data_IF_707066542471
#
_entry.id   IF_707066542471
#
_cell.length_a   1.000
_cell.length_b   1.000
_cell.length_c   1.000
_cell.angle_alpha   90.00
_cell.angle_beta   90.00
_cell.angle_gamma   90.00
#
_symmetry.space_group_name_H-M   'P 1'
#
loop_
_entity.id
_entity.type
_entity.pdbx_description
1 polymer ?
#
# COMPACT_ATOMS: atom_id res chain seq x y z
N UNK A 1 -19.00 23.82 -6.96
CA UNK A 1 -19.58 22.91 -7.21
C UNK A 1 -19.12 21.52 -6.21
N UNK A 2 -19.74 20.88 -5.40
CA UNK A 2 -18.29 20.20 -4.48
C UNK A 2 -18.67 18.74 -5.59
N UNK A 3 -17.20 18.39 -5.20
CA UNK A 3 -17.03 16.72 -6.14
C UNK A 3 -17.12 15.98 -6.13
N UNK A 4 -18.40 15.73 -4.72
CA UNK A 4 -19.12 14.91 -4.25
C UNK A 4 -20.46 14.50 -4.29
N UNK A 5 -20.92 15.84 -5.24
CA UNK A 5 -22.40 15.71 -5.37
C UNK A 5 -23.29 14.69 -5.95
N UNK A 6 -24.74 14.57 -5.87
CA UNK A 6 -25.16 13.47 -6.51
C UNK A 6 -25.57 14.21 -7.87
N UNK A 7 -25.81 15.61 -7.81
CA UNK A 7 -26.11 15.95 -9.41
C UNK A 7 -24.80 15.63 -10.11
N UNK A 8 -23.51 15.43 -9.31
CA UNK A 8 -22.35 14.72 -10.40
C UNK A 8 -22.18 13.26 -10.65
N UNK A 9 -23.15 12.33 -10.39
CA UNK A 9 -23.64 11.18 -10.13
C UNK A 9 -22.58 10.65 -9.58
N UNK A 10 -22.09 10.91 -7.95
CA UNK A 10 -21.24 10.71 -7.15
C UNK A 10 -19.75 10.34 -7.93
N UNK A 11 -19.43 10.60 -9.13
CA UNK A 11 -18.50 10.41 -10.21
C UNK A 11 -17.12 10.82 -8.86
N UNK A 12 -16.25 9.38 -9.08
CA UNK A 12 -15.25 9.43 -8.35
C UNK A 12 -13.99 9.25 -9.49
N UNK A 13 -12.93 10.79 -9.18
CA UNK A 13 -12.05 10.92 -10.08
C UNK A 13 -10.92 9.49 -10.27
N UNK A 14 -10.46 9.60 -11.42
CA UNK A 14 -9.63 8.42 -11.70
C UNK A 14 -8.34 8.71 -10.65
N UNK A 15 -7.56 8.01 -10.34
CA UNK A 15 -6.41 7.98 -9.49
C UNK A 15 -5.17 8.02 -10.42
N UNK A 16 -4.78 9.28 -10.55
CA UNK A 16 -3.10 8.98 -11.14
C UNK A 16 -2.14 8.24 -11.09
N UNK A 17 -1.46 7.75 -12.41
CA UNK A 17 -0.79 6.41 -12.40
C UNK A 17 0.25 6.55 -11.06
N UNK A 18 0.98 7.30 -10.77
CA UNK A 18 1.71 7.63 -9.91
C UNK A 18 1.32 7.54 -8.47
N UNK A 19 -0.05 7.77 -7.69
CA UNK A 19 -0.57 6.81 -7.06
C UNK A 19 -0.86 5.33 -7.07
N UNK A 20 -1.44 5.01 -7.92
CA UNK A 20 -1.73 3.66 -8.21
C UNK A 20 -0.56 2.49 -8.22
N UNK A 21 -0.06 3.02 -8.50
CA UNK A 21 1.68 2.20 -7.92
C UNK A 21 2.51 2.07 -6.75
N UNK A 22 2.25 3.01 -6.01
CA UNK A 22 2.33 3.40 -4.86
C UNK A 22 2.04 1.77 -3.91
N UNK A 23 2.83 0.68 -3.11
CA UNK A 23 2.54 0.20 -2.07
C UNK A 23 1.79 0.91 -0.75
N UNK A 24 1.12 -0.14 -0.08
CA UNK A 24 0.70 0.57 1.25
C UNK A 24 1.21 1.31 2.58
N UNK A 25 2.56 0.73 2.21
CA UNK A 25 3.52 1.54 3.54
C UNK A 25 3.99 3.47 2.74
N UNK A 26 4.07 3.50 1.45
CA UNK A 26 4.47 4.43 0.61
C UNK A 26 3.08 5.36 0.81
N UNK A 27 1.71 4.77 0.55
CA UNK A 27 0.32 5.01 0.57
C UNK A 27 0.29 5.75 2.44
N UNK A 28 0.82 5.13 3.44
CA UNK A 28 0.81 5.56 4.63
C UNK A 28 1.89 7.05 5.06
N UNK A 29 3.17 6.69 4.06
CA UNK A 29 3.81 7.50 4.40
C UNK A 29 3.93 8.94 3.49
N UNK A 30 2.57 8.98 2.79
CA UNK A 30 2.28 10.33 1.82
C UNK A 30 0.65 10.90 2.65
N UNK A 31 0.72 10.11 3.30
CA UNK A 31 -1.09 10.13 3.71
C UNK A 31 -0.62 11.59 4.79
N UNK A 32 -1.84 12.66 4.77
CA UNK A 32 -1.86 13.48 5.26
C UNK A 32 -2.47 13.24 6.99
N UNK A 33 -3.03 12.00 7.13
CA UNK A 33 -3.71 11.57 7.79
C UNK A 33 -4.02 9.83 8.15
N UNK A 34 -3.35 9.26 9.13
CA UNK A 34 -3.32 8.18 9.52
C UNK A 34 -4.44 7.34 9.41
N UNK A 35 -6.02 6.45 8.91
CA UNK A 35 -5.94 5.56 10.13
C UNK A 35 -5.71 5.26 10.67
N UNK A 36 -5.96 5.07 12.03
CA UNK A 36 -5.16 3.95 13.34
C UNK A 36 -6.24 3.07 13.41
N UNK A 37 -7.26 2.74 12.50
CA UNK A 37 -8.65 1.42 12.76
C UNK A 37 -8.80 1.32 12.18
N UNK A 38 -8.09 -0.45 12.31
CA UNK A 38 -8.73 -1.57 11.48
C UNK A 38 -9.63 -1.98 11.80
N UNK A 39 -10.60 -1.92 10.77
CA UNK A 39 -12.00 -2.62 10.39
C UNK A 39 -11.64 -4.21 10.22
N UNK A 40 -11.70 -4.98 11.43
CA UNK A 40 -11.62 -6.64 11.18
C UNK A 40 -13.01 -7.31 10.80
N UNK A 41 -12.90 -8.31 10.12
CA UNK A 41 -14.15 -9.05 10.01
C UNK A 41 -14.23 -9.85 10.78
N UNK A 42 -15.82 -9.85 11.72
CA UNK A 42 -15.83 -10.77 12.83
C UNK A 42 -15.55 -12.28 11.99
N UNK A 43 -14.68 -12.94 12.23
CA UNK A 43 -13.92 -14.38 12.01
C UNK A 43 -15.52 -14.77 12.06
N UNK A 44 -16.12 -15.51 11.57
CA UNK A 44 -17.34 -16.48 11.12
C UNK A 44 -17.32 -17.70 12.51
N UNK A 45 -16.23 -18.21 13.08
CA UNK A 45 -15.96 -19.19 14.20
C UNK A 45 -16.99 -18.89 15.51
N UNK A 46 -17.53 -17.57 15.71
CA UNK A 46 -17.99 -17.04 16.89
C UNK A 46 -19.75 -17.42 16.74
N UNK A 47 -20.30 -17.78 15.60
CA UNK A 47 -21.49 -18.36 15.31
C UNK A 47 -21.65 -19.54 14.91
N UNK A 48 -20.61 -20.49 14.36
CA UNK A 48 -20.64 -21.73 13.96
C UNK A 48 -19.04 -22.52 14.79
N UNK A 49 -18.78 -23.44 15.28
CA UNK A 49 -18.01 -24.21 15.60
C UNK A 49 -17.55 -25.58 14.42
N UNK A 50 -18.64 -25.51 13.52
CA UNK A 50 -18.76 -26.85 12.33
C UNK A 50 -18.39 -26.57 11.19
N UNK A 51 -18.17 -24.94 10.60
CA UNK A 51 -17.87 -24.54 9.78
C UNK A 51 -16.38 -23.75 9.94
N UNK A 52 -15.48 -23.91 10.62
CA UNK A 52 -13.87 -23.79 10.82
C UNK A 52 -12.98 -24.70 9.93
N UNK A 53 -12.80 -23.82 8.83
CA UNK A 53 -12.31 -24.15 7.88
C UNK A 53 -10.21 -24.52 8.67
N UNK A 54 -9.78 -25.74 8.72
CA UNK A 54 -8.40 -25.83 9.03
C UNK A 54 -7.97 -25.79 8.11
N UNK A 55 -6.96 -24.26 8.02
CA UNK A 55 -5.80 -23.78 6.71
C UNK A 55 -4.19 -24.40 7.38
N UNK A 56 -3.96 -25.18 5.98
CA UNK A 56 -2.76 -25.55 6.09
C UNK A 56 -1.84 -24.57 6.16
N UNK A 57 -0.74 -24.77 7.72
CA UNK A 57 0.00 -23.32 7.24
C UNK A 57 1.62 -23.95 6.96
N UNK A 58 1.71 -23.75 5.56
CA UNK A 58 2.86 -23.55 5.02
C UNK A 58 2.90 -22.37 3.97
N UNK A 59 3.93 -21.77 3.64
CA UNK A 59 4.13 -20.65 2.72
C UNK A 59 4.20 -21.60 1.12
N UNK A 60 2.98 -21.10 0.36
CA UNK A 60 3.27 -21.66 -1.39
C UNK A 60 3.07 -20.88 -2.03
N UNK A 61 4.60 -20.09 -2.40
CA UNK A 61 4.83 -19.29 -3.21
C UNK A 61 4.80 -19.67 -4.73
N UNK A 62 3.22 -19.95 -5.70
CA UNK A 62 3.46 -19.93 -6.64
C UNK A 62 3.16 -18.84 -7.60
N UNK A 63 4.58 -17.72 -7.72
CA UNK A 63 4.88 -16.21 -8.41
C UNK A 63 5.19 -16.96 -9.48
N UNK A 64 4.43 -16.94 -10.80
CA UNK A 64 4.58 -17.08 -12.20
C UNK A 64 5.88 -15.88 -11.98
N UNK A 65 7.20 -16.34 -12.62
CA UNK A 65 8.21 -15.70 -12.92
C UNK A 65 8.58 -15.82 -14.39
N UNK A 66 8.44 -14.11 -14.73
CA UNK A 66 8.78 -14.24 -16.03
C UNK A 66 10.03 -14.22 -16.18
N UNK A 67 10.61 -15.04 -17.39
CA UNK A 67 12.22 -15.35 -17.24
C UNK A 67 12.37 -14.23 -17.99
N UNK A 68 12.63 -13.62 -18.84
CA UNK A 68 12.77 -13.01 -19.77
C UNK A 68 12.58 -11.66 -19.23
N UNK A 69 11.58 -10.94 -18.47
CA UNK A 69 12.12 -10.01 -17.42
C UNK A 69 12.92 -10.36 -17.34
N UNK A 70 13.33 -11.11 -16.36
CA UNK A 70 13.74 -11.07 -15.33
C UNK A 70 15.70 -11.36 -15.73
N UNK A 71 15.63 -12.06 -17.10
CA UNK A 71 17.43 -11.75 -17.63
C UNK A 71 17.51 -10.54 -18.49
N UNK A 72 16.32 -9.69 -18.74
CA UNK A 72 16.45 -8.65 -19.33
C UNK A 72 16.94 -6.90 -18.35
N UNK A 73 16.14 -7.40 -17.24
CA UNK A 73 16.09 -6.33 -15.71
C UNK A 73 17.30 -6.86 -15.19
N UNK A 74 18.30 -7.59 -14.85
CA UNK A 74 19.68 -7.78 -14.34
C UNK A 74 20.92 -7.40 -15.22
N UNK A 75 21.97 -7.47 -14.62
CA UNK A 75 21.70 -6.28 -12.82
C UNK A 75 21.33 -4.75 -13.04
N UNK A 76 20.08 -5.09 -12.22
CA UNK A 76 19.27 -3.79 -12.11
C UNK A 76 19.57 -1.92 -12.05
N UNK A 77 19.48 -1.60 -12.62
CA UNK A 77 20.23 -0.27 -12.75
C UNK A 77 20.11 0.10 -11.18
N UNK A 78 21.37 1.23 -10.83
CA UNK A 78 21.55 1.70 -9.39
C UNK A 78 20.54 2.48 -8.87
N UNK A 79 19.89 3.28 -10.37
CA UNK A 79 19.44 4.40 -10.14
C UNK A 79 17.92 3.51 -9.25
N UNK A 80 17.69 2.34 -10.17
CA UNK A 80 15.92 1.87 -9.77
C UNK A 80 16.68 0.82 -8.82
N UNK A 81 17.76 0.51 -8.06
CA UNK A 81 18.01 -0.38 -7.01
C UNK A 81 17.79 0.19 -5.68
N UNK A 82 17.66 1.23 -5.39
CA UNK A 82 17.37 2.14 -4.26
C UNK A 82 16.16 1.89 -3.37
N UNK A 83 15.98 0.31 -2.79
CA UNK A 83 14.77 0.54 -2.34
C UNK A 83 15.75 0.25 -0.81
N UNK A 84 14.37 1.10 -0.11
CA UNK A 84 15.07 1.28 1.62
C UNK A 84 13.25 0.34 2.01
N UNK A 85 14.21 -0.73 3.25
CA UNK A 85 13.59 -1.16 4.15
C UNK A 85 13.34 -0.20 5.26
N UNK A 86 11.24 -0.15 5.47
CA UNK A 86 10.94 0.62 6.02
C UNK A 86 10.03 0.13 7.29
N UNK A 87 10.04 0.16 8.35
CA UNK A 87 9.74 -0.28 9.41
C UNK A 87 8.48 0.65 10.08
N UNK A 88 6.82 0.52 10.14
CA UNK A 88 6.42 1.35 10.83
C UNK A 88 5.83 0.73 11.96
N UNK A 89 6.06 1.42 12.58
CA UNK A 89 5.53 1.16 14.41
C UNK A 89 4.52 2.18 15.10
N UNK A 90 3.60 1.55 15.99
CA UNK A 90 2.52 2.70 16.14
C UNK A 90 2.96 3.62 17.30
N UNK A 91 4.41 3.18 17.94
CA UNK A 91 5.08 3.87 18.75
C UNK A 91 6.57 3.50 18.71
N UNK A 92 7.60 4.51 18.88
CA UNK A 92 9.09 4.10 18.52
C UNK A 92 9.68 3.22 19.64
N UNK A 93 9.07 3.45 20.97
CA UNK A 93 9.41 2.54 22.21
C UNK A 93 8.99 1.40 21.89
N UNK A 94 8.33 0.59 20.94
CA UNK A 94 7.73 -0.55 20.88
C UNK A 94 8.80 -1.93 20.28
N UNK A 95 8.54 -2.47 20.61
CA UNK A 95 9.14 -3.90 20.08
C UNK A 95 8.70 -4.22 18.83
N UNK A 96 7.21 -4.16 18.73
CA UNK A 96 6.81 -4.90 17.98
C UNK A 96 6.33 -3.79 17.05
N UNK A 97 6.40 -4.41 15.05
CA UNK A 97 6.32 -3.78 14.21
C UNK A 97 4.93 -3.77 13.24
N UNK A 98 4.30 -2.90 13.36
CA UNK A 98 2.95 -2.58 13.03
C UNK A 98 3.20 -3.39 11.08
N UNK A 99 3.81 -2.77 10.29
CA UNK A 99 4.09 -3.15 8.76
C UNK A 99 5.45 -2.70 8.58
N UNK A 100 5.74 -3.44 7.78
CA UNK A 100 7.55 -3.63 7.70
C UNK A 100 7.50 -3.91 5.78
N UNK A 101 7.89 -2.93 5.06
CA UNK A 101 7.94 -3.11 3.79
C UNK A 101 9.39 -2.41 3.20
N UNK A 102 9.16 -2.81 1.70
CA UNK A 102 10.70 -1.99 0.99
C UNK A 102 9.62 -1.09 0.49
N UNK A 103 10.47 -0.04 0.45
CA UNK A 103 10.03 1.38 -0.50
C UNK A 103 10.99 1.59 -1.35
N UNK A 104 10.49 2.25 -2.48
CA UNK A 104 11.19 3.40 -3.51
C UNK A 104 10.63 4.80 -2.96
N UNK A 105 12.02 5.34 -2.34
CA UNK A 105 11.91 7.07 -1.94
C UNK A 105 11.33 8.06 -3.25
N UNK A 106 12.08 7.61 -4.61
CA UNK A 106 11.74 8.16 -5.47
C UNK A 106 10.02 8.23 -6.15
N UNK A 107 9.59 7.12 -5.70
CA UNK A 107 7.89 7.01 -6.27
C UNK A 107 7.38 7.54 -5.25
N UNK A 108 7.50 7.51 -3.64
CA UNK A 108 7.32 8.63 -2.94
C UNK A 108 7.35 9.75 -3.03
N UNK A 109 8.61 10.86 -3.97
CA UNK A 109 8.42 11.84 -3.68
C UNK A 109 7.47 12.12 -5.34
N UNK A 110 7.65 11.55 -6.53
CA UNK A 110 6.80 11.85 -7.38
C UNK A 110 5.33 11.66 -6.55
N UNK A 111 5.19 11.13 -6.62
CA UNK A 111 3.41 10.88 -6.00
C UNK A 111 2.98 12.03 -4.86
N UNK A 112 4.12 12.50 -4.26
CA UNK A 112 3.99 13.80 -3.27
C UNK A 112 3.65 14.79 -4.18
N UNK A 113 4.54 15.00 -5.29
CA UNK A 113 4.61 16.20 -6.18
C UNK A 113 3.30 16.33 -6.84
N UNK A 114 2.87 15.04 -7.10
CA UNK A 114 1.69 15.38 -7.90
C UNK A 114 0.34 15.49 -7.16
N UNK A 115 0.66 15.01 -6.13
CA UNK A 115 -0.57 15.67 -4.57
C UNK A 115 -0.52 16.61 -4.38
N UNK A 116 0.28 17.62 -4.01
CA UNK A 116 0.45 19.21 -3.68
C UNK A 116 0.23 19.92 -5.08
N UNK A 117 0.28 19.39 -6.53
CA UNK A 117 -0.05 20.38 -7.41
C UNK A 117 -1.55 19.76 -7.32
N UNK A 118 -1.99 18.56 -7.07
CA UNK A 118 -3.89 18.37 -7.43
C UNK A 118 -4.62 18.38 -6.01
N UNK A 119 -3.75 19.11 -4.78
CA UNK A 119 -4.47 19.46 -3.94
C UNK A 119 -4.47 20.20 -3.28
N UNK A 120 -4.65 21.01 -2.65
CA UNK A 120 -4.17 22.49 -2.25
C UNK A 120 -4.15 22.05 -0.31
N UNK A 121 -4.38 20.89 0.26
CA UNK A 121 -4.37 20.70 1.72
C UNK A 121 -3.05 19.73 1.63
N UNK A 122 -2.70 19.37 0.39
CA UNK A 122 -1.23 19.20 0.79
C UNK A 122 0.01 20.23 0.28
N UNK A 123 0.47 20.70 1.38
CA UNK A 123 1.81 21.67 1.49
C UNK A 123 2.59 21.11 2.17
#
# INVERSE_FOLDING_TARGET
>A
MPSRAVVNKLKVCEIPSELKRLNNLEKHLIALRLPFMKIVNLTSGKLSSRLTQKGTKGPLHCVPSDVEDTVTTLPRPVDKSMMVRLQLKRRLKYKAVWEEQLINPNDVRDALFVLTKMHPGYK
#
